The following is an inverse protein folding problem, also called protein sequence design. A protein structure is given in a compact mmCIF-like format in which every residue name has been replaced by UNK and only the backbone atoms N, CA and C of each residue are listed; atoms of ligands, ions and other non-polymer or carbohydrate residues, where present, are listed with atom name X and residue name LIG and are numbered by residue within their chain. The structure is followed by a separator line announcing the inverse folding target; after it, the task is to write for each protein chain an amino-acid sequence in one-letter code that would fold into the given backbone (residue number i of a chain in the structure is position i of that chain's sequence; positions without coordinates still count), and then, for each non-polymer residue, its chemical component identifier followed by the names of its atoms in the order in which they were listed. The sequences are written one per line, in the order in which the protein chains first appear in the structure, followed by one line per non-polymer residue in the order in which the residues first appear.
data_IF_555831982383
#
_entry.id   IF_555831982383
#
_cell.length_a   1.000
_cell.length_b   1.000
_cell.length_c   1.000
_cell.angle_alpha   90.00
_cell.angle_beta   90.00
_cell.angle_gamma   90.00
#
_symmetry.space_group_name_H-M   'P 1'
#
loop_
_entity.id
_entity.type
_entity.pdbx_description
1 polymer ?
#
# COMPACT_ATOMS: atom_id res chain seq x y z
N UNK A 1 3.10 13.79 6.42
CA UNK A 1 2.21 13.42 6.27
C UNK A 1 0.64 13.23 6.96
N UNK A 2 0.55 14.53 7.55
CA UNK A 2 -0.90 14.99 8.73
C UNK A 2 -1.83 14.94 7.46
N UNK A 3 -2.87 14.26 7.85
CA UNK A 3 -4.21 14.47 6.99
C UNK A 3 -4.14 13.24 6.09
N UNK A 4 -2.98 12.92 5.50
CA UNK A 4 -3.25 11.54 4.07
C UNK A 4 -4.22 10.41 4.93
N UNK A 5 -5.07 9.85 3.71
CA UNK A 5 -6.07 9.16 3.85
C UNK A 5 -5.09 7.51 2.90
N UNK A 6 -4.84 6.98 4.55
CA UNK A 6 -3.97 5.80 3.51
C UNK A 6 -4.67 4.39 3.61
N UNK A 7 -4.25 3.28 2.87
CA UNK A 7 -5.23 2.30 2.55
C UNK A 7 -3.79 1.25 2.94
N UNK A 8 -4.04 0.22 3.83
CA UNK A 8 -2.51 -0.08 4.41
C UNK A 8 -3.42 -1.63 4.01
N UNK A 9 -2.34 -2.62 3.43
CA UNK A 9 -2.99 -4.12 3.11
C UNK A 9 -1.71 -4.93 3.95
N UNK A 10 -2.17 -5.65 5.00
CA UNK A 10 -1.40 -6.41 5.47
C UNK A 10 -1.91 -7.74 6.30
N UNK A 11 -1.69 -8.75 6.13
CA UNK A 11 -2.40 -9.44 6.56
C UNK A 11 -1.80 -10.21 8.04
N UNK A 12 -0.07 -9.79 8.83
CA UNK A 12 -0.34 -10.13 9.94
C UNK A 12 -0.38 -9.15 11.01
N UNK A 13 -1.75 -9.70 11.94
CA UNK A 13 -2.07 -8.67 13.17
C UNK A 13 -0.91 -7.95 13.82
N UNK A 14 0.38 -8.56 13.91
CA UNK A 14 1.03 -8.00 14.69
C UNK A 14 1.74 -6.46 13.62
N UNK A 15 2.29 -7.03 12.57
CA UNK A 15 2.63 -5.95 11.27
C UNK A 15 1.75 -4.53 11.10
N UNK A 16 0.12 -5.20 11.19
CA UNK A 16 -0.84 -3.91 11.01
C UNK A 16 -0.72 -3.39 12.17
N UNK A 17 -0.95 -3.91 13.31
CA UNK A 17 -0.73 -2.78 14.35
C UNK A 17 0.59 -2.29 14.27
N UNK A 18 1.74 -2.22 14.51
CA UNK A 18 2.72 -1.83 14.38
C UNK A 18 2.50 -0.39 13.07
N UNK A 19 2.78 -0.89 11.95
CA UNK A 19 2.14 0.15 10.58
C UNK A 19 0.86 0.90 11.02
N UNK A 20 0.16 0.49 11.60
CA UNK A 20 -0.64 1.38 12.07
C UNK A 20 -0.43 2.68 12.50
N UNK A 21 0.26 2.01 13.93
CA UNK A 21 0.33 3.27 15.26
C UNK A 21 1.73 4.02 14.43
N UNK A 22 2.44 3.76 13.25
CA UNK A 22 3.52 4.55 12.91
C UNK A 22 2.67 5.11 12.12
N UNK A 23 1.85 5.06 11.05
CA UNK A 23 1.47 5.89 10.56
C UNK A 23 -0.03 7.04 11.31
N UNK A 24 -0.81 6.81 12.07
CA UNK A 24 -1.70 7.55 12.90
C UNK A 24 -0.71 8.28 13.52
N UNK A 25 0.79 8.09 14.37
CA UNK A 25 1.24 8.89 14.91
C UNK A 25 1.90 10.06 14.59
N UNK A 26 2.21 10.03 12.77
CA UNK A 26 2.13 11.00 12.02
C UNK A 26 1.15 11.96 11.32
N UNK A 27 0.02 11.24 11.79
CA UNK A 27 -1.01 12.43 11.57
C UNK A 27 -1.88 11.91 10.37
N UNK A 28 -1.62 10.50 9.91
CA UNK A 28 -2.36 9.91 8.76
C UNK A 28 -3.69 9.08 9.04
N UNK A 29 -4.58 9.35 8.31
CA UNK A 29 -6.04 8.43 8.75
C UNK A 29 -5.40 7.17 7.74
N UNK A 30 -5.96 5.83 8.57
CA UNK A 30 -5.54 4.78 8.35
C UNK A 30 -6.86 3.32 8.11
N UNK A 31 -7.12 3.38 6.87
CA UNK A 31 -7.89 2.02 6.61
C UNK A 31 -7.20 0.90 6.58
N UNK A 32 -8.13 0.15 7.34
CA UNK A 32 -7.08 -1.10 7.06
C UNK A 32 -7.62 -2.23 6.21
N UNK A 33 -6.37 -2.96 5.45
CA UNK A 33 -7.12 -4.06 4.71
C UNK A 33 -6.19 -5.89 5.01
N UNK A 34 -6.93 -6.93 5.34
CA UNK A 34 -6.39 -8.38 5.89
C UNK A 34 -5.89 -9.09 4.78
N UNK A 35 -6.25 -8.44 3.30
CA UNK A 35 -5.26 -9.74 2.23
C UNK A 35 -5.73 -8.27 1.23
N UNK A 36 -5.27 -9.14 0.13
CA UNK A 36 -5.34 -8.02 -1.09
C UNK A 36 -6.85 -7.97 -1.74
N UNK A 37 -7.55 -8.99 -1.51
CA UNK A 37 -8.83 -8.95 -1.89
C UNK A 37 -9.46 -8.10 -1.24
N UNK A 38 -9.30 -7.54 0.33
CA UNK A 38 -10.00 -6.80 0.58
C UNK A 38 -9.42 -5.24 0.40
N UNK A 39 -7.70 -5.24 0.24
CA UNK A 39 -8.04 -3.90 -0.75
C UNK A 39 -8.40 -3.79 -1.69
N UNK A 40 -8.27 -4.36 -2.65
CA UNK A 40 -9.27 -3.93 -3.64
C UNK A 40 -10.67 -3.71 -3.89
N UNK A 41 -11.52 -4.46 -2.54
CA UNK A 41 -12.57 -4.11 -2.66
C UNK A 41 -13.17 -2.70 -1.80
N UNK A 42 -12.28 -2.61 -1.07
CA UNK A 42 -11.91 -1.01 0.20
C UNK A 42 -11.62 0.09 -1.13
N UNK A 43 -10.87 -0.12 -1.77
CA UNK A 43 -10.95 0.64 -2.91
C UNK A 43 -11.81 1.16 -4.02
N UNK A 44 -12.57 -0.19 -4.32
CA UNK A 44 -13.23 0.19 -5.77
C UNK A 44 -14.45 0.53 -4.82
N UNK A 45 -14.91 0.34 -3.68
CA UNK A 45 -16.34 1.38 -3.54
C UNK A 45 -15.77 2.48 -2.39
N UNK A 46 -14.47 3.45 -2.77
CA UNK A 46 -14.52 4.46 -2.12
C UNK A 46 -14.54 5.69 -3.34
N UNK A 47 -14.51 6.39 -2.77
CA UNK A 47 -14.77 7.77 -3.62
C UNK A 47 -13.82 8.44 -4.45
N UNK A 48 -13.64 8.43 -6.10
CA UNK A 48 -12.70 9.06 -6.72
C UNK A 48 -11.75 10.19 -5.55
N UNK A 49 -10.30 9.74 -5.73
CA UNK A 49 -9.43 10.49 -4.54
C UNK A 49 -9.70 10.70 -3.20
N UNK A 50 -10.32 9.61 -2.52
CA UNK A 50 -10.87 9.17 -1.21
C UNK A 50 -8.91 8.77 -0.82
N UNK A 51 -8.70 8.12 -1.29
CA UNK A 51 -7.14 7.60 -0.41
C UNK A 51 -6.08 7.99 -1.42
N UNK A 52 -5.33 8.40 -0.50
CA UNK A 52 -3.64 9.65 -1.38
C UNK A 52 -2.44 8.20 -1.39
N UNK A 53 -2.69 7.11 -0.64
CA UNK A 53 -1.50 5.98 -0.98
C UNK A 53 -2.05 5.05 -0.53
N UNK A 54 -1.89 4.08 -1.24
CA UNK A 54 -1.82 2.43 -0.56
C UNK A 54 -0.52 1.43 -0.28
N UNK A 55 -0.67 1.05 0.97
CA UNK A 55 0.37 0.67 1.40
C UNK A 55 0.28 -0.72 1.02
N UNK A 56 0.89 -1.60 0.35
CA UNK A 56 0.73 -3.24 -0.16
C UNK A 56 1.65 -4.05 0.01
N UNK A 57 1.63 -5.00 0.99
CA UNK A 57 2.36 -6.32 1.46
C UNK A 57 2.27 -6.87 0.63
N UNK A 58 3.07 -7.70 0.17
CA UNK A 58 3.53 -8.59 -1.33
C UNK A 58 3.04 -10.06 -0.49
N UNK A 59 3.04 -10.24 0.08
CA UNK A 59 2.91 -12.21 0.53
C UNK A 59 1.78 -12.23 1.54
N UNK A 60 0.71 -11.95 1.29
CA UNK A 60 -0.73 -12.12 1.49
C UNK A 60 -1.76 -13.27 1.26
N UNK A 61 -2.75 -14.31 2.32
CA UNK A 61 -3.55 -14.50 1.41
C UNK A 61 -4.27 -14.07 0.77
N UNK A 62 -5.18 -15.23 0.33
CA UNK A 62 -6.13 -14.93 -0.90
C UNK A 62 -6.23 -14.21 -2.25
N UNK A 63 -5.44 -13.26 -2.18
CA UNK A 63 -4.83 -12.22 -3.04
C UNK A 63 -3.46 -11.62 -2.70
N UNK A 64 -2.44 -11.72 -3.31
CA UNK A 64 -1.15 -11.56 -2.91
C UNK A 64 -1.30 -9.78 -3.50
N UNK A 65 -0.29 -9.34 -2.89
CA UNK A 65 0.06 -7.54 -3.53
C UNK A 65 -0.31 -7.02 -4.64
N UNK A 66 0.99 -8.47 -5.75
CA UNK A 66 1.09 -8.01 -7.31
C UNK A 66 -0.40 -8.05 -7.69
N UNK A 67 -1.02 -9.13 -7.18
CA UNK A 67 -2.49 -9.78 -8.07
C UNK A 67 -3.38 -8.15 -7.53
N UNK A 68 -3.18 -7.98 -6.56
CA UNK A 68 -4.76 -6.72 -5.83
C UNK A 68 -4.30 -5.58 -6.60
N UNK A 69 -2.62 -4.96 -6.77
CA UNK A 69 -2.37 -3.66 -7.68
C UNK A 69 -2.43 -4.11 -8.99
N UNK A 70 -2.52 -4.89 -9.64
CA UNK A 70 -3.28 -5.32 -11.03
C UNK A 70 -4.08 -4.99 -11.33
N UNK A 71 -5.09 -5.82 -10.16
CA UNK A 71 -6.80 -5.40 -10.47
C UNK A 71 -7.26 -3.62 -9.75
N UNK A 72 -6.38 -3.06 -9.37
CA UNK A 72 -6.94 -1.99 -8.47
C UNK A 72 -6.87 -0.99 -9.77
N UNK A 73 -5.22 -1.04 -11.11
CA UNK A 73 -5.12 -0.42 -11.88
C UNK A 73 -5.85 -0.73 -13.26
N UNK A 74 -5.98 -1.67 -12.97
CA UNK A 74 -7.52 -2.16 -14.00
C UNK A 74 -9.02 -1.81 -13.62
N UNK A 75 -8.96 -0.53 -12.40
CA UNK A 75 -10.26 -0.26 -12.78
C UNK A 75 -10.77 1.13 -13.32
N UNK A 76 -11.66 1.20 -13.98
CA UNK A 76 -12.06 2.17 -14.87
C UNK A 76 -12.49 3.46 -14.40
N UNK A 77 -11.26 4.13 -13.37
CA UNK A 77 -10.75 5.09 -12.61
C UNK A 77 -10.13 6.02 -12.72
N UNK A 78 -9.81 6.94 -13.06
CA UNK A 78 -8.61 7.71 -13.37
C UNK A 78 -7.37 7.44 -11.53
N UNK A 79 -8.05 8.18 -10.66
CA UNK A 79 -7.36 7.72 -9.88
C UNK A 79 -6.56 6.66 -9.36
N UNK A 80 -7.68 5.51 -10.23
CA UNK A 80 -6.98 4.02 -9.62
C UNK A 80 -5.59 3.51 -10.44
N UNK A 81 -5.29 4.37 -11.65
CA UNK A 81 -4.17 4.31 -12.37
C UNK A 81 -2.78 4.96 -11.79
N UNK A 82 -3.43 6.01 -10.97
CA UNK A 82 -1.99 7.01 -10.80
C UNK A 82 -1.78 7.16 -9.09
N UNK A 83 -2.85 6.32 -8.47
CA UNK A 83 -2.46 6.21 -7.33
C UNK A 83 -0.94 5.79 -6.39
N UNK A 84 -0.10 6.51 -5.66
CA UNK A 84 0.80 5.86 -5.38
C UNK A 84 0.46 4.06 -4.62
N UNK A 85 1.43 3.22 -4.90
CA UNK A 85 1.41 2.12 -4.33
C UNK A 85 2.49 1.69 -3.96
N UNK A 86 2.77 1.93 -2.84
CA UNK A 86 4.14 1.24 -2.17
C UNK A 86 4.29 -0.50 -1.72
N UNK A 87 4.88 -0.73 -2.36
CA UNK A 87 5.15 -2.15 -1.69
C UNK A 87 5.99 -2.75 -0.24
N UNK A 88 5.32 -3.33 0.13
CA UNK A 88 6.15 -3.74 1.80
C UNK A 88 6.75 -5.02 1.45
N UNK A 89 7.85 -5.62 1.08
CA UNK A 89 8.55 -6.90 1.07
C UNK A 89 8.97 -7.49 2.08
N UNK A 90 9.27 -8.43 2.75
CA UNK A 90 10.35 -9.43 3.36
C UNK A 90 11.53 -9.56 3.07
N UNK A 91 11.36 -9.23 1.22
CA UNK A 91 12.91 -9.58 0.42
C UNK A 91 12.80 -8.20 -0.86
N UNK A 92 13.84 -7.64 -0.72
CA UNK A 92 14.54 -6.39 -1.43
C UNK A 92 14.84 -6.84 -2.69
N UNK A 93 15.13 -8.35 -2.94
CA UNK A 93 15.85 -8.88 -3.86
C UNK A 93 15.20 -7.96 -5.36
N UNK A 94 15.95 -8.11 -6.64
CA UNK A 94 16.24 -7.32 -8.07
C UNK A 94 14.80 -7.88 -8.55
N UNK A 95 14.84 -9.60 -8.65
CA UNK A 95 13.30 -10.17 -9.13
C UNK A 95 11.86 -9.39 -8.33
N UNK A 96 12.26 -9.32 -6.98
CA UNK A 96 10.66 -8.96 -6.42
C UNK A 96 10.33 -7.67 -7.11
N UNK A 97 11.88 -6.58 -7.37
CA UNK A 97 11.00 -5.38 -7.67
C UNK A 97 10.74 -5.15 -9.19
N UNK A 98 10.90 -6.00 -9.88
CA UNK A 98 10.73 -5.83 -11.20
C UNK A 98 9.20 -6.64 -11.24
N UNK A 99 9.22 -7.10 -10.45
CA UNK A 99 7.75 -7.81 -9.99
C UNK A 99 6.48 -6.48 -9.97
N UNK A 100 6.84 -6.03 -9.15
CA UNK A 100 6.40 -5.15 -8.37
C UNK A 100 5.92 -4.10 -9.69
N UNK A 101 7.10 -3.80 -10.40
CA UNK A 101 7.26 -2.63 -10.85
C UNK A 101 5.95 -2.85 -12.09
N UNK A 102 5.78 -4.52 -12.73
CA UNK A 102 5.41 -4.95 -13.52
C UNK A 102 4.02 -4.70 -13.21
N UNK A 103 4.13 -5.04 -12.18
CA UNK A 103 2.12 -4.83 -11.27
C UNK A 103 1.17 -3.75 -11.02
N UNK A 104 2.32 -2.59 -11.28
CA UNK A 104 1.78 -1.26 -11.05
C UNK A 104 2.39 -0.52 -10.05
N UNK A 105 3.27 -1.03 -9.23
CA UNK A 105 3.51 -0.56 -7.85
C UNK A 105 4.66 0.51 -8.18
N UNK A 106 4.61 1.68 -7.18
CA UNK A 106 5.68 2.78 -7.89
C UNK A 106 6.95 2.34 -6.53
N UNK A 107 6.77 2.16 -5.58
CA UNK A 107 7.93 2.31 -4.72
C UNK A 107 7.77 0.69 -4.06
N UNK A 108 8.98 0.44 -3.17
CA UNK A 108 9.15 -0.48 -2.52
C UNK A 108 9.74 0.02 -0.92
N UNK A 109 9.01 -1.00 0.39
CA UNK A 109 10.12 -1.01 1.49
C UNK A 109 10.22 -2.57 2.06
N UNK A 110 11.14 -2.15 2.31
CA UNK A 110 11.44 -3.80 3.13
C UNK A 110 11.35 -3.82 4.50
N UNK A 111 10.66 -5.14 4.52
CA UNK A 111 10.39 -5.71 5.84
C UNK A 111 12.00 -5.54 7.22
N UNK A 112 12.14 -5.66 8.19
CA UNK A 112 11.04 -4.62 9.04
C UNK A 112 10.90 -3.14 8.83
N UNK A 113 9.72 -2.46 8.54
CA UNK A 113 9.56 -1.44 8.27
C UNK A 113 10.34 -0.62 9.27
N UNK A 114 10.93 0.57 8.55
CA UNK A 114 11.94 1.65 9.12
C UNK A 114 11.03 3.07 9.36
N UNK A 115 10.46 3.55 10.34
CA UNK A 115 9.65 4.38 10.28
C UNK A 115 9.87 5.54 9.43
N UNK A 116 11.18 5.86 9.41
CA UNK A 116 11.26 7.69 9.16
C UNK A 116 11.76 7.58 7.29
N UNK A 117 11.96 6.00 7.16
CA UNK A 117 12.23 5.65 5.59
C UNK A 117 10.79 5.47 5.18
N UNK A 118 9.77 4.77 5.75
CA UNK A 118 8.24 4.70 5.35
C UNK A 118 8.00 6.27 5.30
N UNK A 119 7.73 7.02 6.44
CA UNK A 119 7.18 8.73 6.26
C UNK A 119 7.81 8.98 4.95
N UNK A 120 9.18 8.92 4.86
CA UNK A 120 9.95 9.71 3.60
C UNK A 120 9.21 9.02 2.50
N UNK A 121 9.23 8.28 2.21
CA UNK A 121 8.80 7.21 0.71
C UNK A 121 7.67 8.19 0.71
N UNK A 122 6.47 8.18 1.47
CA UNK A 122 5.17 8.65 2.01
C UNK A 122 5.18 9.63 1.07
N UNK A 123 5.77 10.67 1.86
CA UNK A 123 5.49 11.98 1.37
C UNK A 123 6.05 12.71 -0.45
N UNK A 124 7.28 11.42 -0.24
CA UNK A 124 7.80 12.14 -1.55
C UNK A 124 7.16 11.36 -2.66
N UNK A 125 6.17 10.22 -2.53
CA UNK A 125 4.95 9.36 -3.24
C UNK A 125 3.60 10.09 -4.23
N UNK A 126 3.43 11.39 -2.73
CA UNK A 126 1.90 11.69 -2.98
C UNK A 126 2.18 13.13 -3.31
N UNK A 127 3.44 13.93 -3.76
CA UNK A 127 3.15 15.22 -4.35
C UNK A 127 2.63 15.15 -5.23
#
# INVERSE_FOLDING_TARGET
IKGLHILLAEDNELNMEIAEFMLQNEGADVVKAWNGREAVEIFRKSEPGEFDVILMDIMMPVMNGYEATKMIRSLEREDAKVIPVIAMTANAFTEDRLKAKEAGMDEHIAKPVDPKLLVKVIYESVD
#
